data_IF_361908631973
#
_entry.id   IF_361908631973
#
_cell.length_a   1.000
_cell.length_b   1.000
_cell.length_c   1.000
_cell.angle_alpha   90.00
_cell.angle_beta   90.00
_cell.angle_gamma   90.00
#
_symmetry.space_group_name_H-M   'P 1'
#
loop_
_entity.id
_entity.type
_entity.pdbx_description
1 polymer ?
#
# COMPACT_ATOMS: atom_id res chain seq x y z
N UNK A 1 18.90 3.27 33.18
CA UNK A 1 19.73 3.10 31.51
C UNK A 1 18.55 3.79 30.52
N UNK A 2 18.56 4.36 29.87
CA UNK A 2 17.69 4.90 28.63
C UNK A 2 17.82 4.50 27.47
N UNK A 3 16.98 4.03 26.54
CA UNK A 3 17.00 3.14 24.96
C UNK A 3 16.54 4.49 24.11
N UNK A 4 17.00 4.71 22.89
CA UNK A 4 16.57 5.45 21.68
C UNK A 4 16.25 3.99 20.40
N UNK A 5 15.47 4.24 20.01
CA UNK A 5 14.97 3.05 18.93
C UNK A 5 14.62 3.96 17.92
N UNK A 6 15.67 3.78 16.55
CA UNK A 6 15.15 4.35 15.17
C UNK A 6 14.53 3.83 14.51
N UNK A 7 13.28 3.68 14.54
CA UNK A 7 12.92 2.63 13.59
C UNK A 7 11.87 3.35 12.58
N UNK A 8 11.48 2.19 11.52
CA UNK A 8 10.29 2.62 10.37
C UNK A 8 9.08 2.75 10.97
N UNK A 9 7.94 3.13 10.31
CA UNK A 9 6.57 2.55 10.52
C UNK A 9 6.53 1.17 10.83
N UNK A 10 7.25 -0.22 10.07
CA UNK A 10 6.79 -1.54 10.84
C UNK A 10 6.67 -1.49 12.53
N UNK A 11 7.21 -0.31 13.12
CA UNK A 11 6.83 -0.31 14.73
C UNK A 11 5.82 0.54 14.43
N UNK A 12 4.74 0.79 13.77
CA UNK A 12 3.69 1.18 13.82
C UNK A 12 2.39 -0.01 13.82
N UNK A 13 2.77 -1.18 13.68
CA UNK A 13 1.89 -2.34 13.48
C UNK A 13 2.55 -3.29 13.48
N UNK A 14 3.58 -4.00 12.76
CA UNK A 14 3.99 -5.11 12.95
C UNK A 14 4.93 -5.50 14.44
N UNK A 15 5.51 -5.06 14.78
CA UNK A 15 6.75 -4.94 15.86
C UNK A 15 6.17 -4.14 17.54
N UNK A 16 6.44 -4.82 18.43
CA UNK A 16 6.07 -4.11 19.39
C UNK A 16 7.27 -3.84 20.32
N UNK A 17 7.54 -3.03 20.27
CA UNK A 17 8.77 -2.44 21.12
C UNK A 17 7.86 -2.20 22.71
N UNK A 18 8.84 -2.78 23.48
CA UNK A 18 8.95 -2.68 24.81
C UNK A 18 9.67 -1.49 25.68
N UNK A 19 9.26 -0.97 26.73
CA UNK A 19 9.46 0.41 27.79
C UNK A 19 9.83 1.31 26.86
N UNK A 20 8.67 1.55 25.66
CA UNK A 20 8.56 2.95 25.35
C UNK A 20 7.54 3.75 25.88
N UNK A 21 7.86 5.14 26.35
CA UNK A 21 7.07 6.31 26.91
C UNK A 21 7.14 7.34 26.23
N UNK A 22 7.94 7.52 25.43
CA UNK A 22 8.17 8.99 24.16
C UNK A 22 8.33 8.14 22.50
N UNK A 23 7.47 9.07 21.77
CA UNK A 23 7.32 8.57 20.44
C UNK A 23 7.90 10.27 20.03
N UNK A 24 8.71 10.53 19.01
CA UNK A 24 9.07 11.35 18.36
C UNK A 24 8.27 10.66 17.24
N UNK A 25 7.34 11.82 16.23
CA UNK A 25 6.84 10.83 14.61
C UNK A 25 7.03 12.09 13.51
N UNK A 26 7.74 11.56 12.73
CA UNK A 26 8.48 13.19 11.61
C UNK A 26 7.27 13.40 11.04
N UNK A 27 6.53 12.16 11.18
CA UNK A 27 4.94 12.23 10.29
C UNK A 27 4.93 12.53 8.67
N UNK A 28 6.03 11.40 8.29
CA UNK A 28 6.57 11.41 6.79
C UNK A 28 6.55 9.45 6.76
N UNK A 29 5.87 8.93 5.58
CA UNK A 29 5.72 7.90 5.48
C UNK A 29 6.59 7.73 3.63
N UNK A 30 7.43 6.42 3.59
CA UNK A 30 7.38 6.04 2.41
C UNK A 30 6.91 5.26 1.63
N UNK A 31 6.24 5.12 0.83
CA UNK A 31 5.00 4.52 0.16
C UNK A 31 5.62 4.34 -1.53
N UNK A 32 5.24 2.81 -2.01
CA UNK A 32 5.39 2.61 -3.16
C UNK A 32 4.10 2.93 -4.21
N UNK A 33 4.42 3.67 -5.10
CA UNK A 33 3.03 4.76 -5.67
C UNK A 33 3.48 3.71 -7.44
N UNK A 34 2.93 3.73 -8.16
CA UNK A 34 2.54 2.85 -9.25
C UNK A 34 2.01 4.36 -10.50
N UNK A 35 3.24 4.41 -11.47
CA UNK A 35 2.81 5.38 -12.34
C UNK A 35 2.24 5.19 -13.86
N UNK A 36 1.13 4.26 -14.19
CA UNK A 36 0.57 4.24 -15.11
C UNK A 36 1.10 4.57 -16.45
N UNK A 37 1.65 5.47 -17.16
CA UNK A 37 2.64 6.31 -18.38
C UNK A 37 4.06 5.58 -18.23
N UNK A 38 4.89 5.30 -17.04
CA UNK A 38 6.37 4.79 -17.38
C UNK A 38 6.00 3.30 -17.02
N UNK A 39 4.75 2.69 -16.23
CA UNK A 39 4.33 0.88 -16.06
C UNK A 39 5.58 0.84 -14.56
N UNK A 40 6.17 1.96 -14.12
CA UNK A 40 7.20 1.75 -12.93
C UNK A 40 6.87 1.95 -11.68
N UNK A 41 6.97 0.93 -10.68
CA UNK A 41 6.79 1.88 -9.56
C UNK A 41 7.91 2.62 -8.87
N UNK A 42 7.81 3.27 -8.09
CA UNK A 42 8.39 4.18 -7.58
C UNK A 42 8.35 4.36 -6.27
N UNK A 43 9.19 5.06 -5.29
CA UNK A 43 9.38 5.44 -3.66
C UNK A 43 9.41 6.89 -3.70
N UNK A 44 7.79 7.10 -3.13
CA UNK A 44 8.02 8.93 -2.54
C UNK A 44 7.76 8.94 -1.10
N UNK A 45 7.93 9.94 -0.63
CA UNK A 45 8.02 10.45 0.73
C UNK A 45 6.70 11.22 0.44
N UNK A 46 5.44 11.03 1.91
CA UNK A 46 4.33 11.46 1.66
C UNK A 46 4.22 11.81 3.46
N UNK A 47 3.08 12.62 3.53
CA UNK A 47 2.50 12.71 4.39
C UNK A 47 1.75 11.63 5.30
N UNK A 48 1.69 11.11 6.36
CA UNK A 48 1.18 10.35 6.91
C UNK A 48 0.11 10.97 7.12
N UNK A 49 -1.24 9.67 7.72
CA UNK A 49 -2.83 9.97 7.60
C UNK A 49 -2.74 10.32 9.13
N UNK A 50 -4.18 10.83 9.14
CA UNK A 50 -4.56 11.24 11.05
C UNK A 50 -4.21 9.70 11.57
N UNK A 51 -4.74 8.87 11.02
CA UNK A 51 -5.39 7.15 11.28
C UNK A 51 -3.81 6.93 11.95
N UNK A 52 -2.56 6.50 11.30
CA UNK A 52 -1.26 7.01 11.11
C UNK A 52 -0.45 7.25 12.62
N UNK A 53 -0.73 8.95 12.66
CA UNK A 53 -0.39 9.75 13.63
C UNK A 53 -1.43 9.24 15.30
N UNK A 54 -2.41 8.57 14.78
CA UNK A 54 -2.95 8.01 16.28
C UNK A 54 -2.15 6.90 16.59
N UNK A 55 -2.54 6.20 15.76
CA UNK A 55 -1.40 4.95 16.11
C UNK A 55 0.11 4.90 16.34
N UNK A 56 0.73 5.81 16.06
CA UNK A 56 2.07 6.05 16.30
C UNK A 56 2.17 6.40 17.97
N UNK A 57 1.06 7.62 17.80
CA UNK A 57 1.02 8.25 19.29
C UNK A 57 0.66 7.15 20.24
N UNK A 58 -0.31 5.75 20.02
CA UNK A 58 -0.78 5.33 20.53
C UNK A 58 0.44 3.92 21.58
N UNK A 59 1.97 4.22 20.26
CA UNK A 59 2.84 3.14 20.81
C UNK A 59 3.65 3.93 22.06
N UNK A 60 3.56 4.69 22.37
CA UNK A 60 3.70 6.04 23.84
C UNK A 60 2.72 5.32 24.99
N UNK A 61 1.57 4.85 24.79
CA UNK A 61 1.06 4.67 26.00
C UNK A 61 0.71 3.50 26.37
N UNK A 62 1.44 2.37 25.63
CA UNK A 62 1.16 0.84 26.52
C UNK A 62 1.49 0.29 27.94
N UNK A 63 2.34 1.09 28.09
CA UNK A 63 3.23 0.82 29.94
C UNK A 63 2.54 1.41 30.98
N UNK A 64 2.53 3.25 30.38
CA UNK A 64 2.22 3.93 31.25
C UNK A 64 1.89 5.23 30.29
N UNK A 65 1.18 6.33 31.10
CA UNK A 65 1.15 7.48 29.99
C UNK A 65 2.14 7.81 29.69
N UNK A 66 2.46 7.79 28.45
CA UNK A 66 3.37 8.51 27.24
C UNK A 66 3.35 9.55 26.55
N UNK A 67 3.93 10.60 25.97
CA UNK A 67 3.89 11.35 25.13
C UNK A 67 4.14 10.74 23.56
N UNK A 68 3.48 11.77 22.77
CA UNK A 68 3.90 11.50 21.42
C UNK A 68 4.21 13.12 21.10
N UNK A 69 5.19 13.26 20.17
CA UNK A 69 5.43 14.50 19.28
C UNK A 69 5.82 14.16 18.15
N UNK A 70 4.85 15.14 17.23
CA UNK A 70 4.72 15.02 15.89
C UNK A 70 5.51 16.08 15.65
N UNK A 71 6.45 15.92 14.40
CA UNK A 71 6.97 17.09 13.92
C UNK A 71 6.67 17.66 13.08
N UNK A 72 5.61 18.05 13.16
CA UNK A 72 4.58 19.34 12.22
C UNK A 72 3.40 19.95 13.24
N UNK A 73 2.88 21.06 12.07
CA UNK A 73 2.15 22.24 12.87
C UNK A 73 1.18 21.48 12.84
N UNK A 74 0.30 21.98 14.67
CA UNK A 74 -1.55 20.99 14.81
C UNK A 74 -2.00 20.92 13.27
N UNK A 75 -2.53 22.21 12.62
CA UNK A 75 -3.20 22.68 11.64
C UNK A 75 -2.51 22.07 10.53
N UNK A 76 -1.69 21.50 10.22
CA UNK A 76 -1.11 20.89 9.27
C UNK A 76 -1.39 19.09 9.48
N UNK A 77 -1.50 18.65 10.93
CA UNK A 77 -2.19 17.28 11.26
C UNK A 77 -3.20 17.16 10.86
N UNK A 78 -3.97 18.58 11.33
CA UNK A 78 -5.98 18.51 11.20
C UNK A 78 -6.09 18.97 9.62
N UNK A 79 -5.33 18.88 8.57
CA UNK A 79 -5.42 19.02 7.27
C UNK A 79 -5.09 17.60 6.47
N UNK A 80 -4.15 16.63 7.68
CA UNK A 80 -3.88 15.71 6.79
C UNK A 80 -5.15 14.37 6.62
N UNK A 81 -4.72 13.44 5.33
CA UNK A 81 -5.93 12.81 5.20
C UNK A 81 -6.30 11.72 6.33
N UNK A 82 -7.72 11.74 6.36
CA UNK A 82 -8.09 10.90 7.85
C UNK A 82 -7.40 9.44 8.05
N UNK A 83 -7.78 8.87 6.46
CA UNK A 83 -7.03 7.65 6.51
C UNK A 83 -5.38 7.59 5.66
N UNK A 84 -5.49 6.55 5.95
CA UNK A 84 -3.81 6.15 4.76
C UNK A 84 -4.65 5.62 3.33
N UNK A 85 -3.92 5.76 2.48
CA UNK A 85 -4.41 5.65 0.82
C UNK A 85 -4.12 3.83 0.74
N UNK A 86 -5.19 3.29 0.35
CA UNK A 86 -5.05 1.89 0.43
C UNK A 86 -4.16 1.49 -0.99
N UNK A 87 -3.54 0.39 -0.76
CA UNK A 87 -2.57 0.05 -1.75
C UNK A 87 -3.21 -0.19 -3.38
N UNK A 88 -4.55 -1.00 -3.33
CA UNK A 88 -5.15 -1.10 -4.23
C UNK A 88 -5.24 0.28 -5.25
N UNK A 89 -4.98 1.15 -4.24
CA UNK A 89 -5.46 2.57 -5.48
C UNK A 89 -3.75 3.26 -6.08
N UNK A 90 -2.68 2.48 -5.69
CA UNK A 90 -1.34 3.03 -5.87
C UNK A 90 -0.79 2.08 -6.14
N UNK A 91 -0.97 0.84 -6.37
CA UNK A 91 0.29 -0.01 -6.84
C UNK A 91 -0.27 -0.66 -8.30
N UNK A 92 0.86 -1.39 -8.80
CA UNK A 92 0.43 -2.04 -10.63
C UNK A 92 -0.05 -2.89 -10.13
N UNK A 93 -1.35 -3.20 -10.63
CA UNK A 93 -2.32 -4.55 -10.88
C UNK A 93 -2.71 -5.24 -11.49
N UNK A 94 -0.81 -5.83 -12.72
CA UNK A 94 -1.17 -6.35 -13.40
C UNK A 94 -1.05 -8.24 -12.49
N UNK A 95 -0.40 -8.39 -11.11
CA UNK A 95 -0.68 -9.60 -10.55
C UNK A 95 -2.44 -9.52 -10.39
N UNK A 96 -2.61 -8.74 -10.14
CA UNK A 96 -4.12 -8.86 -9.55
C UNK A 96 -5.30 -8.95 -10.26
N UNK A 97 -5.01 -8.42 -11.66
CA UNK A 97 -5.67 -8.87 -12.99
C UNK A 97 -5.42 -10.24 -13.57
N UNK A 98 -4.04 -10.71 -13.38
CA UNK A 98 -4.03 -12.24 -13.75
C UNK A 98 -4.68 -12.96 -12.77
N UNK A 99 -4.47 -12.75 -11.66
CA UNK A 99 -5.45 -13.25 -10.43
C UNK A 99 -6.88 -13.38 -10.73
N UNK A 100 -7.72 -12.73 -10.58
CA UNK A 100 -9.04 -12.56 -11.18
C UNK A 100 -9.55 -13.13 -12.30
N UNK A 101 -8.18 -12.98 -13.42
CA UNK A 101 -8.63 -13.55 -14.66
C UNK A 101 -8.06 -15.24 -14.51
N UNK A 102 -7.69 -15.72 -13.75
CA UNK A 102 -7.45 -16.94 -13.36
C UNK A 102 -8.68 -17.36 -12.64
N UNK A 103 -8.87 -16.81 -11.65
CA UNK A 103 -10.19 -17.30 -10.59
C UNK A 103 -12.04 -17.00 -11.65
N UNK A 104 -11.72 -16.86 -12.77
CA UNK A 104 -12.61 -16.62 -13.67
C UNK A 104 -13.53 -15.09 -13.64
N UNK A 105 -13.20 -14.08 -13.08
CA UNK A 105 -13.62 -12.82 -13.31
C UNK A 105 -12.93 -12.35 -14.38
N UNK A 106 -13.95 -11.92 -14.66
CA UNK A 106 -13.71 -11.29 -16.46
C UNK A 106 -13.70 -9.60 -16.16
N UNK A 107 -14.14 -8.89 -14.95
CA UNK A 107 -14.38 -7.27 -14.82
C UNK A 107 -14.28 -7.25 -13.01
N UNK A 108 -13.13 -6.48 -12.99
CA UNK A 108 -12.81 -6.30 -11.18
C UNK A 108 -14.07 -6.43 -10.39
N UNK A 109 -15.14 -5.39 -11.54
CA UNK A 109 -16.66 -4.58 -10.49
C UNK A 109 -17.34 -6.04 -10.46
N UNK A 110 -17.14 -7.34 -10.98
CA UNK A 110 -17.62 -7.95 -10.35
C UNK A 110 -17.54 -8.46 -8.54
N UNK A 111 -16.49 -7.98 -8.53
CA UNK A 111 -15.83 -8.34 -6.53
C UNK A 111 -16.09 -6.92 -5.86
N UNK A 112 -16.70 -7.90 -4.73
CA UNK A 112 -16.80 -6.45 -3.44
C UNK A 112 -15.81 -6.49 -2.96
N UNK A 113 -15.35 -5.09 -3.23
CA UNK A 113 -13.85 -4.59 -2.72
C UNK A 113 -14.41 -3.22 -1.81
N UNK A 114 -13.57 -2.79 -0.62
CA UNK A 114 -13.43 -1.83 0.40
C UNK A 114 -13.61 -0.40 -0.69
N UNK A 115 -12.39 -0.48 -1.56
CA UNK A 115 -11.97 0.57 -2.18
C UNK A 115 -11.52 -0.12 -3.92
N UNK A 116 -12.38 0.46 -4.79
CA UNK A 116 -12.49 -0.10 -6.18
C UNK A 116 -11.03 0.01 -7.05
N UNK A 117 -10.33 -1.06 -7.68
CA UNK A 117 -9.21 -0.89 -8.26
C UNK A 117 -9.26 0.34 -9.45
N UNK A 118 -8.40 1.44 -9.24
CA UNK A 118 -8.54 2.49 -10.72
C UNK A 118 -8.65 1.56 -11.65
N UNK A 119 -9.80 1.98 -12.80
CA UNK A 119 -9.57 2.47 -13.88
C UNK A 119 -8.56 2.70 -14.79
N UNK A 120 -7.70 3.87 -14.65
CA UNK A 120 -6.39 3.51 -15.17
C UNK A 120 -5.15 2.74 -14.98
N UNK A 121 -5.05 2.21 -13.81
CA UNK A 121 -4.10 0.99 -13.53
C UNK A 121 -4.72 0.12 -13.98
N UNK A 122 -5.77 -0.65 -14.31
CA UNK A 122 -6.35 -1.14 -14.81
C UNK A 122 -6.25 -1.28 -16.08
N UNK A 123 -6.16 -0.28 -17.29
CA UNK A 123 -5.87 -0.08 -18.11
C UNK A 123 -4.44 -0.78 -17.84
N UNK A 124 -3.99 0.02 -17.62
CA UNK A 124 -2.25 -0.42 -17.74
C UNK A 124 -1.95 -1.76 -17.51
N UNK A 125 -2.49 -2.42 -16.54
CA UNK A 125 -2.73 -4.03 -16.26
C UNK A 125 -2.86 -4.89 -17.49
N UNK A 126 -3.79 -4.54 -17.93
CA UNK A 126 -4.60 -5.12 -19.07
C UNK A 126 -3.15 -5.10 -20.86
N UNK A 127 -2.87 -3.83 -20.12
CA UNK A 127 -1.62 -3.62 -21.52
C UNK A 127 -0.75 -4.25 -21.12
N UNK A 128 -0.37 -4.08 -20.47
CA UNK A 128 0.77 -5.54 -19.77
C UNK A 128 1.12 -6.28 -20.42
N UNK A 129 -0.18 -7.09 -19.55
CA UNK A 129 -0.30 -8.54 -19.80
C UNK A 129 -0.60 -9.06 -21.30
N UNK A 130 -1.04 -7.88 -22.67
CA UNK A 130 -1.40 -8.35 -23.27
C UNK A 130 0.15 -8.37 -24.09
N UNK A 131 1.07 -7.11 -23.72
CA UNK A 131 2.47 -7.27 -24.09
C UNK A 131 3.10 -8.43 -23.83
N UNK A 132 2.85 -9.22 -22.52
CA UNK A 132 3.18 -10.67 -22.26
C UNK A 132 2.88 -11.97 -23.33
N UNK A 133 2.00 -11.58 -23.93
CA UNK A 133 1.01 -12.38 -24.37
C UNK A 133 0.47 -13.72 -23.87
N UNK A 134 -0.46 -12.98 -22.22
CA UNK A 134 -0.74 -13.06 -21.32
C UNK A 134 -2.47 -13.36 -21.93
N UNK A 135 -3.12 -12.74 -21.96
CA UNK A 135 -4.23 -12.10 -22.93
C UNK A 135 -4.51 -13.13 -24.05
N UNK A 136 -5.56 -13.55 -24.52
CA UNK A 136 -6.37 -13.99 -25.64
C UNK A 136 -7.92 -13.19 -25.92
N UNK A 137 -8.02 -12.02 -26.04
CA UNK A 137 -9.60 -11.28 -25.65
C UNK A 137 -8.96 -11.12 -24.74
N UNK A 138 -9.90 -10.92 -23.58
CA UNK A 138 -10.42 -10.71 -22.48
C UNK A 138 -10.31 -11.88 -21.26
N UNK A 139 -9.59 -13.19 -21.71
CA UNK A 139 -9.28 -14.42 -21.02
C UNK A 139 -8.10 -14.23 -20.94
N UNK A 140 -7.66 -15.28 -20.20
CA UNK A 140 -5.99 -15.73 -19.98
C UNK A 140 -6.04 -16.88 -21.36
N UNK A 141 -4.53 -16.69 -22.30
CA UNK A 141 -4.18 -17.30 -23.01
C UNK A 141 -3.42 -18.59 -22.40
N UNK A 142 -3.44 -19.92 -23.21
CA UNK A 142 -2.54 -21.32 -22.74
C UNK A 142 -1.32 -20.68 -22.27
N UNK A 143 -0.58 -19.53 -22.80
CA UNK A 143 0.72 -19.31 -22.14
C UNK A 143 0.37 -18.61 -20.63
N UNK A 144 -0.45 -17.14 -20.54
CA UNK A 144 -1.24 -16.98 -19.49
C UNK A 144 -1.60 -17.97 -18.39
N UNK A 145 -2.38 -18.78 -18.68
CA UNK A 145 -2.77 -19.56 -17.49
C UNK A 145 -1.95 -20.29 -16.99
N UNK A 146 -0.21 -20.82 -17.79
CA UNK A 146 1.19 -21.05 -16.95
C UNK A 146 1.23 -20.19 -16.05
N UNK A 147 1.44 -18.86 -16.88
CA UNK A 147 2.25 -17.67 -15.71
C UNK A 147 1.44 -17.56 -14.51
N UNK A 148 0.32 -17.99 -15.00
CA UNK A 148 -0.97 -17.79 -13.55
C UNK A 148 -0.97 -18.62 -12.30
N UNK A 149 -0.48 -19.90 -12.80
CA UNK A 149 -0.03 -20.85 -12.11
C UNK A 149 0.97 -21.16 -11.57
N UNK A 150 2.58 -20.27 -11.81
CA UNK A 150 3.42 -20.03 -10.97
C UNK A 150 3.03 -18.89 -9.68
N UNK A 151 2.08 -18.42 -9.81
CA UNK A 151 1.84 -17.47 -9.08
C UNK A 151 3.12 -16.27 -8.96
N UNK A 152 3.72 -15.63 -10.01
CA UNK A 152 4.85 -14.81 -9.78
C UNK A 152 4.31 -13.36 -9.96
N UNK A 153 5.10 -12.59 -10.26
CA UNK A 153 4.93 -11.06 -11.05
C UNK A 153 4.97 -11.57 -12.50
N UNK A 154 3.91 -11.31 -13.12
CA UNK A 154 3.44 -11.51 -14.47
C UNK A 154 5.15 -10.95 -15.22
N UNK A 155 5.74 -10.46 -14.74
CA UNK A 155 6.88 -10.03 -15.85
C UNK A 155 7.94 -11.27 -16.11
#
# INVERSE_FOLDING_TARGET
>A
MRKVVLATNIAETSLTIEGIRLVVDCAQERVARFEPRTGLTRLITQRVSQASMTQRAGRAGRLEPGICLHLIAKEQAERAAAQSEPEILQSDLSGLLMELLQWGCSDPAQMSWLDQPPVVNLMAAKRLLQMLGALDGERLSAQGQKMAALGNDPR
#
